data_IF_190314871126
#
_entry.id   IF_190314871126
#
_cell.length_a   1.000
_cell.length_b   1.000
_cell.length_c   1.000
_cell.angle_alpha   90.00
_cell.angle_beta   90.00
_cell.angle_gamma   90.00
#
_symmetry.space_group_name_H-M   'P 1'
#
loop_
_entity.id
_entity.type
_entity.pdbx_description
1 polymer ?
#
# COMPACT_ATOMS: atom_id res chain seq x y z
N UNK A 1 -45.98 25.85 55.42
CA UNK A 1 -45.66 25.71 53.91
C UNK A 1 -45.73 27.42 53.06
N UNK A 2 -44.92 28.03 53.27
CA UNK A 2 -45.44 29.46 52.43
C UNK A 2 -43.74 30.47 52.05
N UNK A 3 -42.78 29.59 52.89
CA UNK A 3 -40.97 30.44 53.14
C UNK A 3 -40.20 29.13 52.00
N UNK A 4 -40.54 28.28 51.72
CA UNK A 4 -39.57 27.40 50.56
C UNK A 4 -40.24 27.98 49.07
N UNK A 5 -41.11 28.42 48.55
CA UNK A 5 -41.02 28.90 47.13
C UNK A 5 -40.62 30.46 46.69
N UNK A 6 -40.37 31.20 47.91
CA UNK A 6 -40.08 32.47 47.64
C UNK A 6 -38.17 32.25 47.60
N UNK A 7 -38.16 31.26 48.19
CA UNK A 7 -35.98 30.54 48.25
C UNK A 7 -35.76 30.83 46.03
N UNK A 8 -36.58 29.59 45.57
CA UNK A 8 -36.24 29.12 44.64
C UNK A 8 -36.51 29.96 43.17
N UNK A 9 -37.59 31.48 43.54
CA UNK A 9 -37.44 32.53 42.62
C UNK A 9 -36.42 33.30 42.66
N UNK A 10 -35.61 33.80 43.77
CA UNK A 10 -34.23 34.09 43.67
C UNK A 10 -32.85 33.73 43.03
N UNK A 11 -32.87 32.16 43.28
CA UNK A 11 -31.76 31.45 42.93
C UNK A 11 -31.65 31.54 40.77
N UNK A 12 -33.09 31.55 40.33
CA UNK A 12 -33.22 31.01 39.17
C UNK A 12 -33.02 32.99 38.35
N UNK A 13 -33.55 33.49 38.92
CA UNK A 13 -33.20 35.11 38.76
C UNK A 13 -31.52 35.70 38.77
N UNK A 14 -30.90 34.77 39.60
CA UNK A 14 -29.34 34.93 39.68
C UNK A 14 -28.52 34.72 38.57
N UNK A 15 -28.90 33.67 37.67
CA UNK A 15 -28.58 32.89 37.07
C UNK A 15 -28.71 32.95 35.40
N UNK A 16 -29.62 33.69 35.61
CA UNK A 16 -30.13 34.43 33.95
C UNK A 16 -29.38 35.59 33.70
N UNK A 17 -28.85 36.74 35.03
CA UNK A 17 -27.72 37.64 34.50
C UNK A 17 -26.82 37.89 34.25
N UNK A 18 -25.77 35.98 34.63
CA UNK A 18 -24.59 35.90 34.50
C UNK A 18 -24.25 35.44 33.19
N UNK A 19 -25.20 35.08 32.76
CA UNK A 19 -24.96 34.39 31.43
C UNK A 19 -25.56 35.76 30.11
N UNK A 20 -26.45 36.41 30.02
CA UNK A 20 -26.42 37.67 29.41
C UNK A 20 -25.28 38.89 29.41
N UNK A 21 -24.69 38.80 30.76
CA UNK A 21 -23.46 39.25 30.55
C UNK A 21 -21.84 38.84 30.22
N UNK A 22 -21.66 37.31 30.00
CA UNK A 22 -21.01 37.22 28.83
C UNK A 22 -21.26 36.86 27.65
N UNK A 23 -22.27 37.22 27.18
CA UNK A 23 -22.91 37.17 25.82
C UNK A 23 -23.18 39.02 25.34
N UNK A 24 -22.93 40.22 26.19
CA UNK A 24 -22.71 41.11 26.11
C UNK A 24 -20.96 41.89 25.89
N UNK A 25 -20.23 41.06 27.05
CA UNK A 25 -18.86 41.33 26.54
C UNK A 25 -18.45 40.48 25.34
N UNK A 26 -18.70 39.54 25.23
CA UNK A 26 -18.37 38.52 23.67
C UNK A 26 -18.30 39.51 22.61
N UNK A 27 -19.78 40.16 22.52
CA UNK A 27 -20.02 41.19 21.00
C UNK A 27 -19.02 42.20 21.52
N UNK A 28 -19.01 42.68 22.52
CA UNK A 28 -17.87 44.22 22.95
C UNK A 28 -16.42 43.73 22.61
N UNK A 29 -16.22 42.23 22.66
CA UNK A 29 -14.81 42.21 22.41
C UNK A 29 -14.53 41.95 20.88
N UNK A 30 -15.59 41.49 19.92
CA UNK A 30 -15.77 41.36 18.80
C UNK A 30 -15.92 42.62 17.73
N UNK A 31 -16.24 43.83 18.62
CA UNK A 31 -16.47 45.01 17.86
C UNK A 31 -15.06 45.66 18.38
N UNK A 32 -14.02 45.44 18.67
CA UNK A 32 -13.24 46.35 18.76
C UNK A 32 -12.14 46.08 17.66
N UNK A 33 -12.63 47.68 16.87
CA UNK A 33 -11.75 47.84 15.39
C UNK A 33 -10.41 47.41 15.81
N UNK A 34 -9.51 47.03 14.68
CA UNK A 34 -8.59 47.05 13.95
C UNK A 34 -7.87 48.61 13.33
N UNK A 35 -7.14 49.50 14.70
CA UNK A 35 -6.30 50.21 14.41
C UNK A 35 -5.54 50.37 13.44
N UNK A 36 -5.35 50.57 11.97
CA UNK A 36 -4.65 51.03 10.54
C UNK A 36 -3.49 51.67 11.53
N UNK A 37 -1.99 50.68 11.40
CA UNK A 37 -1.25 51.78 11.11
C UNK A 37 -0.66 52.63 9.88
N UNK A 38 -0.03 53.57 9.73
CA UNK A 38 -0.03 54.49 8.64
C UNK A 38 1.20 54.16 8.11
N UNK A 39 1.68 53.58 6.77
CA UNK A 39 2.76 53.32 5.87
C UNK A 39 3.60 54.77 5.72
N UNK A 40 4.82 54.62 6.47
CA UNK A 40 5.87 55.41 5.97
C UNK A 40 6.59 55.06 4.48
N UNK A 41 6.87 56.03 3.85
CA UNK A 41 7.13 55.84 2.58
C UNK A 41 8.65 56.00 2.68
N UNK A 42 9.41 55.12 2.02
CA UNK A 42 10.58 55.35 1.66
C UNK A 42 11.43 53.82 0.96
N UNK A 43 12.11 54.06 -0.44
CA UNK A 43 12.40 53.54 -1.51
C UNK A 43 12.55 52.23 -1.97
N UNK A 44 11.33 51.46 -3.11
CA UNK A 44 11.46 50.58 -3.99
C UNK A 44 12.88 50.23 -4.55
N UNK A 45 13.54 48.86 -3.72
CA UNK A 45 14.19 48.52 -3.76
C UNK A 45 14.24 47.33 -4.67
N UNK A 46 14.17 47.10 -6.31
CA UNK A 46 13.76 45.71 -6.94
C UNK A 46 15.15 44.93 -6.47
N UNK A 47 14.63 43.86 -6.37
CA UNK A 47 15.17 42.70 -6.23
C UNK A 47 14.19 41.68 -6.35
N UNK A 48 14.86 41.50 -7.83
CA UNK A 48 14.61 40.30 -8.88
C UNK A 48 15.37 39.07 -8.40
N UNK A 49 15.14 37.97 -8.81
CA UNK A 49 15.26 36.48 -8.52
C UNK A 49 16.07 36.27 -6.99
N UNK A 50 15.66 36.02 -6.09
CA UNK A 50 16.01 34.17 -5.17
C UNK A 50 14.96 33.88 -4.66
N UNK A 51 13.97 33.18 -5.41
CA UNK A 51 13.37 32.17 -5.16
C UNK A 51 14.46 31.33 -4.75
N UNK A 52 14.75 31.04 -3.67
CA UNK A 52 15.88 30.39 -2.80
C UNK A 52 14.82 29.10 -1.87
N UNK A 53 14.91 27.83 -1.80
CA UNK A 53 14.26 26.75 -1.77
C UNK A 53 14.29 27.03 -0.16
N UNK A 54 12.78 27.18 0.51
CA UNK A 54 12.39 26.73 1.59
C UNK A 54 12.79 25.07 1.50
N UNK A 55 13.54 24.32 2.13
CA UNK A 55 13.09 23.02 2.55
C UNK A 55 12.00 22.63 3.32
N UNK A 56 10.82 22.77 2.56
CA UNK A 56 9.57 22.68 3.07
C UNK A 56 9.54 21.54 4.17
N UNK A 57 8.69 21.74 5.67
CA UNK A 57 9.54 20.65 6.44
C UNK A 57 9.07 19.17 6.75
N UNK A 58 8.74 18.36 5.32
CA UNK A 58 8.72 17.48 4.57
C UNK A 58 10.19 16.45 5.13
N UNK A 59 9.64 15.45 5.99
CA UNK A 59 11.01 14.23 6.15
C UNK A 59 10.66 12.83 5.53
N UNK A 60 11.46 12.13 4.71
CA UNK A 60 11.33 10.98 4.64
C UNK A 60 10.73 9.92 5.44
N UNK A 61 9.97 9.02 4.49
CA UNK A 61 9.47 7.89 5.48
C UNK A 61 10.88 6.88 5.97
N UNK A 62 11.96 6.83 4.66
CA UNK A 62 13.03 6.22 4.61
C UNK A 62 14.40 7.24 4.17
N UNK A 63 15.61 6.72 4.73
CA UNK A 63 16.63 7.37 4.71
C UNK A 63 17.54 7.08 3.29
N UNK A 64 16.24 6.10 2.64
CA UNK A 64 17.19 5.33 1.26
C UNK A 64 17.52 6.78 0.37
N UNK A 65 17.68 6.26 -0.91
CA UNK A 65 18.21 7.08 -1.92
C UNK A 65 17.05 7.77 -2.58
N UNK A 66 15.75 7.02 -2.76
CA UNK A 66 14.58 7.26 -2.95
C UNK A 66 13.43 6.69 -2.16
N UNK A 67 12.67 7.83 -1.65
CA UNK A 67 11.78 8.12 -0.34
C UNK A 67 10.58 8.85 -0.95
N UNK A 68 9.67 8.62 0.14
CA UNK A 68 8.69 9.84 -0.20
C UNK A 68 8.24 10.32 1.29
N UNK A 69 7.29 11.28 1.01
CA UNK A 69 6.53 11.49 2.33
C UNK A 69 5.20 12.11 2.27
N UNK A 70 4.41 11.43 3.15
CA UNK A 70 2.89 11.55 2.65
C UNK A 70 2.27 13.00 3.49
N UNK A 71 3.06 13.72 4.25
CA UNK A 71 3.01 15.29 5.30
C UNK A 71 2.25 16.11 4.01
N UNK A 72 1.40 16.97 4.88
CA UNK A 72 0.48 18.28 4.79
C UNK A 72 -0.21 17.59 3.26
N UNK A 73 -0.73 16.26 3.30
CA UNK A 73 -1.97 16.06 2.85
C UNK A 73 -1.37 15.17 1.15
N UNK A 74 -0.44 15.64 0.84
CA UNK A 74 0.15 15.32 -0.40
C UNK A 74 0.96 14.24 -0.77
N UNK A 75 1.55 13.48 -1.44
CA UNK A 75 2.76 12.33 -1.65
C UNK A 75 3.77 13.46 -2.49
N UNK A 76 4.60 13.34 -2.27
CA UNK A 76 5.96 13.88 -2.32
C UNK A 76 7.01 13.05 -2.48
N UNK A 77 7.93 13.00 -3.71
CA UNK A 77 9.31 11.66 -3.42
C UNK A 77 10.43 12.32 -3.65
N UNK A 78 11.22 12.17 -3.13
CA UNK A 78 12.99 12.57 -2.78
C UNK A 78 13.80 11.36 -4.07
N UNK A 79 14.51 12.38 -4.56
CA UNK A 79 15.50 10.94 -4.92
C UNK A 79 16.90 11.52 -4.43
N UNK A 80 17.05 12.34 -3.35
CA UNK A 80 18.21 12.49 -2.41
C UNK A 80 18.51 12.86 -1.01
N UNK A 81 17.48 11.82 -0.42
CA UNK A 81 17.32 11.41 0.91
C UNK A 81 16.92 12.52 1.77
N UNK A 82 15.54 13.42 1.28
CA UNK A 82 15.06 14.42 1.44
C UNK A 82 15.21 16.25 1.29
N UNK A 83 16.90 15.76 0.35
CA UNK A 83 17.19 17.41 0.17
C UNK A 83 16.22 18.32 -1.06
N UNK A 84 16.01 17.59 -1.99
CA UNK A 84 15.03 17.97 -2.44
C UNK A 84 13.54 17.13 -2.82
N UNK A 85 12.52 17.66 -3.34
CA UNK A 85 11.33 16.61 -3.00
C UNK A 85 10.22 16.98 -4.86
N UNK A 86 9.89 16.20 -5.34
CA UNK A 86 8.89 16.18 -6.45
C UNK A 86 7.26 16.02 -5.74
N UNK A 87 6.61 16.79 -5.91
CA UNK A 87 5.16 16.42 -5.89
C UNK A 87 4.45 15.78 -6.64
N UNK A 88 3.82 14.16 -6.58
CA UNK A 88 3.21 13.44 -7.20
C UNK A 88 1.95 14.07 -7.48
N UNK A 89 1.14 13.91 -8.75
CA UNK A 89 -0.05 14.49 -9.06
C UNK A 89 -0.71 13.18 -8.27
N UNK A 90 -1.14 13.22 -7.27
CA UNK A 90 -2.18 12.25 -6.85
C UNK A 90 -2.92 12.78 -5.66
N UNK A 91 -4.10 12.41 -5.23
CA UNK A 91 -4.96 12.84 -3.87
C UNK A 91 -4.28 11.71 -3.16
N UNK A 92 -3.80 11.89 -1.84
CA UNK A 92 -3.42 11.61 -1.09
C UNK A 92 -4.50 10.27 -0.57
N UNK A 93 -5.96 10.54 -0.51
CA UNK A 93 -6.49 9.59 0.16
C UNK A 93 -6.96 8.43 -1.12
N UNK A 94 -6.65 8.79 -2.37
CA UNK A 94 -6.76 7.68 -3.18
C UNK A 94 -5.59 6.70 -3.42
N UNK A 95 -4.48 6.46 -2.47
CA UNK A 95 -3.99 5.65 -2.49
C UNK A 95 -4.27 4.64 -1.53
N UNK A 96 -5.38 4.92 -0.24
CA UNK A 96 -5.26 3.87 0.32
C UNK A 96 -7.29 3.49 0.02
N UNK A 97 -7.77 3.44 -0.89
CA UNK A 97 -8.76 3.12 -1.17
C UNK A 97 -8.83 1.76 -0.93
N UNK A 98 -10.45 1.53 -0.45
CA UNK A 98 -10.65 -0.28 -0.56
C UNK A 98 -10.33 -0.65 1.28
N UNK A 99 -10.12 -1.69 1.49
CA UNK A 99 -10.20 -2.59 2.41
C UNK A 99 -9.28 -2.36 3.79
N UNK A 100 -8.71 -0.97 3.07
CA UNK A 100 -7.21 -1.12 4.33
C UNK A 100 -7.46 -0.23 5.00
N UNK A 101 -7.20 -0.80 6.83
CA UNK A 101 -6.93 0.01 8.32
C UNK A 101 -5.84 0.66 8.78
N UNK A 102 -4.92 0.30 8.02
CA UNK A 102 -3.29 0.78 8.81
C UNK A 102 -3.17 2.63 8.79
N UNK A 103 -2.32 2.91 8.72
CA UNK A 103 -1.89 3.81 8.61
C UNK A 103 -1.92 4.67 7.98
N UNK A 104 -2.47 5.87 7.51
CA UNK A 104 -2.04 6.67 6.27
C UNK A 104 -1.05 7.60 6.12
N UNK A 105 0.35 7.20 7.16
CA UNK A 105 1.39 8.26 6.92
C UNK A 105 2.46 7.33 6.43
N UNK A 106 2.09 6.08 5.78
CA UNK A 106 3.24 5.22 5.03
C UNK A 106 2.34 4.58 3.55
N UNK A 107 3.07 4.53 2.71
CA UNK A 107 2.09 3.79 1.45
C UNK A 107 1.85 2.37 2.10
N UNK A 108 1.21 2.04 1.49
CA UNK A 108 0.43 0.79 1.46
C UNK A 108 1.73 -0.05 0.76
N UNK A 109 2.53 -1.94 1.77
CA UNK A 109 3.45 -2.50 1.11
C UNK A 109 2.83 -2.87 0.03
N UNK A 110 3.59 -3.02 -1.46
CA UNK A 110 3.16 -3.86 -2.66
C UNK A 110 2.91 -2.80 -3.55
N UNK A 111 2.15 -1.37 -2.82
CA UNK A 111 1.03 -1.12 -3.90
C UNK A 111 2.00 0.33 -4.87
N UNK A 112 3.07 0.50 -4.75
CA UNK A 112 4.27 1.15 -5.59
C UNK A 112 5.32 0.61 -5.72
N UNK A 113 6.12 1.56 -6.62
CA UNK A 113 7.64 0.93 -7.27
C UNK A 113 8.63 1.85 -7.25
N UNK A 114 9.66 1.92 -6.41
CA UNK A 114 10.95 2.63 -6.59
C UNK A 114 12.18 2.30 -7.02
N UNK A 115 12.40 2.93 -7.99
CA UNK A 115 14.08 2.23 -9.00
C UNK A 115 14.37 3.79 -9.42
N UNK A 116 15.47 3.36 -9.95
CA UNK A 116 16.48 4.59 -10.77
C UNK A 116 15.95 4.61 -11.96
N UNK A 117 15.00 3.80 -12.51
CA UNK A 117 14.09 3.64 -14.22
C UNK A 117 13.21 4.36 -14.02
N UNK A 118 12.13 3.98 -12.84
CA UNK A 118 11.06 4.35 -12.36
C UNK A 118 10.16 4.72 -11.17
N UNK A 119 9.39 5.39 -11.01
CA UNK A 119 8.66 5.37 -9.97
C UNK A 119 7.39 5.35 -10.27
N UNK A 120 6.62 4.52 -9.50
CA UNK A 120 5.20 4.28 -9.70
C UNK A 120 4.12 3.84 -8.52
N UNK A 121 2.97 4.08 -8.24
CA UNK A 121 2.26 4.27 -7.46
C UNK A 121 0.27 3.46 -8.35
N UNK A 122 -0.38 2.49 -7.83
CA UNK A 122 -1.50 2.09 -7.59
C UNK A 122 -2.12 2.87 -6.90
N UNK A 123 -3.32 3.67 -7.45
CA UNK A 123 -4.29 4.75 -6.96
C UNK A 123 -5.78 4.43 -7.56
N UNK A 124 -6.31 5.34 -7.09
CA UNK A 124 -8.05 5.18 -7.42
C UNK A 124 -8.98 4.96 -6.81
N UNK A 125 -10.35 5.44 -7.04
CA UNK A 125 -11.28 5.02 -6.17
C UNK A 125 -12.57 4.11 -7.29
N UNK A 126 -12.32 4.90 -8.15
CA UNK A 126 -13.59 4.03 -8.91
C UNK A 126 -12.85 2.81 -10.12
N UNK A 127 -11.66 3.54 -10.73
CA UNK A 127 -10.59 2.69 -11.82
C UNK A 127 -9.82 2.75 -10.90
N UNK A 128 -8.74 1.33 -10.65
CA UNK A 128 -7.63 1.27 -10.37
C UNK A 128 -6.73 1.98 -11.73
N UNK A 129 -5.32 2.35 -11.04
CA UNK A 129 -4.70 3.36 -11.67
C UNK A 129 -3.18 2.71 -11.48
N UNK A 130 -2.65 3.09 -12.15
CA UNK A 130 -0.96 2.93 -12.35
C UNK A 130 -0.51 4.45 -12.64
N UNK A 131 -0.05 5.37 -11.76
CA UNK A 131 0.77 6.49 -12.30
C UNK A 131 2.28 6.24 -11.86
N UNK A 132 2.95 6.70 -13.25
CA UNK A 132 4.62 6.77 -12.63
C UNK A 132 5.21 7.36 -13.90
N UNK A 133 6.42 7.83 -13.35
CA UNK A 133 7.21 8.64 -13.73
C UNK A 133 8.85 8.06 -13.96
N UNK A 134 9.12 8.04 -15.39
CA UNK A 134 10.33 7.51 -15.71
C UNK A 134 11.59 8.54 -15.66
N UNK A 135 11.50 9.75 -15.36
CA UNK A 135 12.55 11.35 -15.68
C UNK A 135 12.19 11.85 -13.85
N UNK A 136 12.66 10.89 -13.02
CA UNK A 136 12.73 11.41 -11.82
C UNK A 136 11.54 12.60 -11.02
N UNK A 137 10.13 12.19 -11.74
CA UNK A 137 9.14 13.13 -11.49
C UNK A 137 9.03 14.37 -12.41
N UNK A 138 9.35 14.47 -13.34
CA UNK A 138 9.87 16.02 -14.09
C UNK A 138 8.13 16.02 -15.27
N UNK A 139 8.04 14.55 -15.68
CA UNK A 139 6.92 13.91 -16.40
C UNK A 139 6.00 12.55 -15.70
N UNK A 140 4.69 12.76 -15.91
CA UNK A 140 3.68 11.33 -15.36
C UNK A 140 2.82 10.96 -16.41
N UNK A 141 3.02 9.53 -16.19
CA UNK A 141 1.86 8.97 -17.08
C UNK A 141 1.15 8.03 -16.58
N UNK A 142 -0.03 7.56 -17.10
CA UNK A 142 -1.04 7.09 -15.99
C UNK A 142 -1.77 5.94 -17.29
N UNK A 143 -1.40 4.76 -16.48
CA UNK A 143 -2.36 3.44 -17.30
C UNK A 143 -3.60 2.93 -16.14
N UNK A 144 -4.54 2.68 -16.71
CA UNK A 144 -5.73 1.85 -16.19
C UNK A 144 -5.72 0.03 -15.86
N UNK A 145 -4.97 0.10 -14.90
CA UNK A 145 -5.45 -1.61 -14.39
C UNK A 145 -6.54 -2.14 -14.44
N UNK A 146 -7.65 -1.67 -14.01
CA UNK A 146 -9.20 -1.80 -13.99
C UNK A 146 -9.95 -1.01 -14.25
N UNK A 147 -10.95 -0.64 -14.83
CA UNK A 147 -12.35 0.45 -15.01
C UNK A 147 -13.15 -0.09 -14.04
N UNK A 148 -13.39 -1.04 -13.66
CA UNK A 148 -14.58 -1.42 -12.58
C UNK A 148 -13.60 -2.85 -11.99
N UNK A 149 -13.72 -2.20 -10.59
CA UNK A 149 -12.55 -3.55 -9.46
C UNK A 149 -13.77 -3.51 -8.08
N UNK A 150 -14.22 -4.50 -7.70
CA UNK A 150 -14.54 -4.88 -6.49
C UNK A 150 -13.65 -3.70 -5.75
N UNK A 151 -14.40 -3.05 -3.99
CA UNK A 151 -13.79 -3.00 -2.94
C UNK A 151 -12.50 -3.87 -2.90
N UNK A 152 -11.14 -2.99 -2.94
CA UNK A 152 -9.88 -3.69 -3.10
C UNK A 152 -9.13 -4.14 -1.56
N UNK A 153 -8.94 -4.82 -1.35
CA UNK A 153 -8.19 -5.77 -0.26
C UNK A 153 -6.98 -5.42 -0.05
N UNK A 154 -6.62 -6.50 -1.32
CA UNK A 154 -4.94 -6.40 -1.82
C UNK A 154 -4.14 -5.74 -2.67
N UNK A 155 -3.16 -5.18 -2.92
CA UNK A 155 -2.47 -5.01 -3.93
C UNK A 155 -1.56 -5.08 -4.00
N UNK A 156 -0.48 -5.27 -5.40
CA UNK A 156 0.69 -5.55 -5.57
C UNK A 156 0.93 -5.17 -6.97
N UNK A 157 2.13 -4.68 -7.18
CA UNK A 157 2.21 -4.24 -8.29
C UNK A 157 4.25 -4.06 -8.55
N UNK A 158 4.46 -4.91 -9.41
CA UNK A 158 6.46 -5.01 -9.61
C UNK A 158 6.66 -4.95 -11.19
N UNK A 159 7.30 -4.87 -11.71
CA UNK A 159 7.92 -5.06 -13.12
C UNK A 159 9.40 -5.72 -13.02
N UNK A 160 9.29 -6.81 -13.57
CA UNK A 160 10.88 -7.45 -14.25
C UNK A 160 11.86 -6.51 -14.99
N UNK A 161 11.17 -5.84 -16.03
CA UNK A 161 12.39 -4.60 -16.48
C UNK A 161 11.38 -3.43 -16.97
N UNK A 162 12.00 -2.93 -17.99
CA UNK A 162 11.61 -1.71 -18.40
C UNK A 162 9.83 -1.84 -19.05
N UNK A 163 9.98 -2.81 -19.69
CA UNK A 163 8.69 -3.49 -20.45
C UNK A 163 7.28 -3.83 -19.58
N UNK A 164 7.92 -4.94 -19.00
CA UNK A 164 7.08 -5.76 -18.93
C UNK A 164 6.89 -5.74 -16.65
N UNK A 165 5.62 -5.80 -16.43
CA UNK A 165 4.85 -5.56 -15.47
C UNK A 165 3.96 -6.57 -14.78
N UNK A 166 3.53 -6.39 -13.34
CA UNK A 166 2.02 -7.08 -12.96
C UNK A 166 1.65 -6.08 -12.11
N UNK A 167 0.41 -6.80 -12.18
CA UNK A 167 -0.30 -6.05 -10.81
C UNK A 167 -1.30 -6.93 -10.14
N UNK A 168 -1.32 -7.23 -9.01
CA UNK A 168 -2.10 -8.38 -8.63
C UNK A 168 -3.20 -7.79 -7.64
N UNK A 169 -4.50 -7.93 -7.65
CA UNK A 169 -5.73 -7.25 -6.83
C UNK A 169 -6.59 -8.50 -6.39
N UNK A 170 -6.85 -7.99 -5.01
CA UNK A 170 -8.48 -8.64 -4.83
C UNK A 170 -9.21 -7.82 -3.91
N UNK A 171 -10.01 -8.40 -4.14
CA UNK A 171 -11.42 -8.01 -3.52
C UNK A 171 -12.50 -8.57 -3.47
N UNK A 172 -13.98 -7.79 -2.79
CA UNK A 172 -15.21 -8.39 -2.64
C UNK A 172 -14.69 -10.07 -1.61
N UNK A 173 -14.21 -9.47 -0.53
CA UNK A 173 -14.10 -10.45 0.42
C UNK A 173 -14.99 -10.88 1.57
N UNK A 174 -15.75 -12.11 1.34
CA UNK A 174 -16.14 -12.71 2.12
C UNK A 174 -15.87 -13.59 2.82
N UNK A 175 -16.23 -13.67 4.16
CA UNK A 175 -15.82 -14.35 5.04
C UNK A 175 -13.74 -15.02 4.76
N UNK A 176 -13.72 -15.93 4.13
CA UNK A 176 -12.08 -16.85 4.42
C UNK A 176 -12.09 -16.48 2.57
N UNK A 177 -12.97 -16.15 1.71
CA UNK A 177 -13.02 -16.25 0.48
C UNK A 177 -12.89 -14.43 -0.10
N UNK A 178 -12.52 -14.10 -0.95
CA UNK A 178 -12.34 -13.15 -2.05
C UNK A 178 -11.93 -13.18 -3.59
N UNK A 179 -12.47 -12.23 -4.41
CA UNK A 179 -12.05 -11.79 -5.98
C UNK A 179 -10.50 -11.71 -5.76
N UNK A 180 -10.01 -12.71 -6.82
CA UNK A 180 -8.42 -12.14 -6.93
C UNK A 180 -8.34 -11.87 -8.38
N UNK A 181 -7.62 -10.97 -9.16
CA UNK A 181 -7.43 -10.86 -10.39
C UNK A 181 -5.53 -10.68 -10.63
N UNK A 182 -5.49 -10.66 -11.68
CA UNK A 182 -3.65 -10.76 -12.69
C UNK A 182 -3.71 -9.60 -13.42
N UNK A 183 -2.80 -8.50 -13.81
CA UNK A 183 -3.13 -7.94 -15.01
C UNK A 183 -1.54 -7.69 -15.09
N UNK A 184 -1.09 -7.71 -16.56
CA UNK A 184 -0.07 -7.90 -17.15
C UNK A 184 -0.05 -6.30 -18.08
N UNK A 185 1.30 -5.80 -18.03
CA UNK A 185 1.50 -4.94 -18.75
C UNK A 185 3.10 -5.27 -19.69
N UNK A 186 2.86 -4.73 -20.92
CA UNK A 186 4.12 -5.50 -21.96
C UNK A 186 4.73 -3.89 -22.83
N UNK A 187 4.14 -2.91 -22.23
CA UNK A 187 4.78 -1.38 -22.79
C UNK A 187 4.76 -0.59 -21.32
N UNK A 188 5.30 -1.35 -20.19
CA UNK A 188 6.06 -0.63 -19.34
C UNK A 188 5.07 0.42 -18.35
N UNK A 189 3.76 -0.74 -18.32
CA UNK A 189 2.29 0.37 -17.52
C UNK A 189 1.37 1.28 -18.49
N UNK A 190 1.90 1.26 -19.32
CA UNK A 190 0.80 2.42 -20.19
C UNK A 190 -0.86 1.57 -20.58
N UNK A 191 -0.78 0.23 -20.76
CA UNK A 191 -1.82 -0.79 -21.16
C UNK A 191 -1.59 -1.77 -20.15
N UNK A 192 -2.69 -2.57 -19.73
CA UNK A 192 -2.83 -3.79 -18.80
C UNK A 192 -4.02 -4.13 -19.12
N UNK A 193 -3.56 -5.37 -19.33
CA UNK A 193 -4.68 -6.80 -19.80
C UNK A 193 -4.44 -7.93 -19.07
N UNK A 194 -6.33 -8.37 -18.54
CA UNK A 194 -6.02 -9.00 -17.11
C UNK A 194 -5.85 -10.26 -17.56
N UNK A 195 -5.34 -11.22 -16.95
CA UNK A 195 -5.06 -12.74 -16.95
C UNK A 195 -6.52 -13.50 -17.06
N UNK A 196 -6.35 -14.80 -17.31
CA UNK A 196 -7.58 -16.01 -16.68
C UNK A 196 -7.53 -15.56 -15.12
N UNK A 197 -8.39 -16.20 -14.45
CA UNK A 197 -8.01 -16.19 -12.77
C UNK A 197 -8.14 -17.92 -12.46
N UNK A 198 -7.16 -17.82 -11.72
CA UNK A 198 -7.12 -18.94 -10.52
C UNK A 198 -8.06 -19.87 -10.22
N UNK A 199 -8.25 -20.71 -10.16
CA UNK A 199 -9.36 -21.55 -10.04
C UNK A 199 -9.75 -21.58 -8.07
N UNK A 200 -9.17 -20.70 -7.89
CA UNK A 200 -8.94 -20.38 -6.08
C UNK A 200 -9.69 -19.06 -5.64
N UNK A 201 -10.79 -19.38 -4.80
CA UNK A 201 -11.43 -18.04 -4.31
C UNK A 201 -11.16 -17.86 -2.81
N UNK A 202 -9.75 -18.56 -1.99
CA UNK A 202 -9.06 -18.17 -1.35
C UNK A 202 -8.37 -16.98 -0.78
N UNK A 203 -8.08 -16.40 0.62
CA UNK A 203 -7.57 -15.33 0.82
C UNK A 203 -6.02 -15.29 0.10
N UNK A 204 -5.44 -14.46 -0.92
CA UNK A 204 -4.07 -14.38 -1.23
C UNK A 204 -3.19 -14.10 -0.44
N UNK A 205 -2.42 -15.23 -0.06
CA UNK A 205 -0.88 -15.17 0.93
C UNK A 205 -0.03 -13.86 -0.03
N UNK A 206 0.39 -14.25 -1.49
CA UNK A 206 1.20 -13.72 -2.37
C UNK A 206 0.91 -14.35 -3.77
N UNK A 207 1.31 -12.92 -4.86
CA UNK A 207 1.04 -12.91 -6.07
C UNK A 207 2.11 -12.30 -6.69
N UNK A 208 3.23 -12.81 -7.96
CA UNK A 208 3.93 -12.36 -8.88
C UNK A 208 4.27 -13.29 -9.93
N UNK A 209 5.41 -12.53 -11.03
CA UNK A 209 5.93 -13.40 -11.82
C UNK A 209 7.33 -12.96 -11.85
N UNK A 210 8.08 -14.00 -12.47
CA UNK A 210 9.60 -14.17 -12.54
C UNK A 210 10.05 -14.13 -13.75
N UNK A 211 9.27 -14.44 -14.83
CA UNK A 211 9.51 -13.90 -15.99
C UNK A 211 8.14 -13.72 -16.87
N UNK A 212 8.14 -13.31 -18.12
CA UNK A 212 6.69 -12.92 -18.76
C UNK A 212 5.79 -14.19 -19.08
N UNK A 213 6.48 -14.98 -18.87
CA UNK A 213 5.28 -16.26 -19.54
C UNK A 213 5.47 -16.59 -17.86
N UNK A 214 5.64 -17.25 -16.88
CA UNK A 214 5.66 -17.87 -15.36
C UNK A 214 5.31 -17.14 -14.56
N UNK A 215 3.99 -17.14 -13.88
CA UNK A 215 3.88 -16.38 -12.95
C UNK A 215 3.69 -17.16 -11.33
N UNK A 216 3.05 -17.31 -10.16
CA UNK A 216 2.35 -17.57 -9.95
C UNK A 216 1.79 -17.02 -8.30
N UNK A 217 0.33 -17.89 -7.79
CA UNK A 217 -0.23 -17.02 -6.96
C UNK A 217 -0.57 -18.05 -5.54
N UNK A 218 -0.44 -17.30 -4.20
CA UNK A 218 -0.02 -18.50 -3.24
C UNK A 218 -1.36 -17.73 -2.70
N UNK A 219 -2.15 -18.96 -2.21
CA UNK A 219 -3.90 -18.71 -1.37
C UNK A 219 -3.30 -19.10 0.00
N UNK A 220 -4.17 -18.32 1.05
CA UNK A 220 -3.66 -18.86 2.22
C UNK A 220 -5.22 -18.95 2.94
N UNK A 221 -5.20 -19.88 4.15
CA UNK A 221 -6.10 -20.05 4.77
C UNK A 221 -5.84 -19.87 6.46
N UNK A 222 -7.07 -19.84 7.30
CA UNK A 222 -6.68 -20.11 8.76
C UNK A 222 -5.96 -21.06 9.32
N UNK A 223 -6.54 -22.45 8.66
CA UNK A 223 -5.60 -23.68 8.89
C UNK A 223 -5.96 -24.16 7.69
N UNK A 224 -3.89 -24.33 7.25
CA UNK A 224 -4.19 -24.83 5.65
C UNK A 224 -3.57 -26.38 6.41
N UNK A 225 -3.92 -27.02 6.06
CA UNK A 225 -3.48 -28.63 5.74
C UNK A 225 -2.22 -28.77 4.77
N UNK A 226 -2.02 -27.97 3.71
CA UNK A 226 -0.88 -27.72 2.72
C UNK A 226 -1.28 -26.47 2.14
N UNK A 227 0.44 -26.13 1.57
CA UNK A 227 0.42 -24.91 0.46
C UNK A 227 -0.64 -25.03 -0.76
N UNK A 228 -1.20 -23.85 -0.91
CA UNK A 228 -2.32 -24.02 -1.88
C UNK A 228 -2.13 -22.70 -3.42
N UNK A 229 -1.24 -23.08 -3.97
CA UNK A 229 0.39 -22.60 -4.94
C UNK A 229 -0.51 -23.07 -6.52
N UNK A 230 -0.64 -21.85 -7.12
CA UNK A 230 -0.84 -21.86 -8.49
C UNK A 230 0.32 -21.40 -9.58
N UNK A 231 0.39 -21.89 -10.68
CA UNK A 231 1.01 -21.52 -11.61
C UNK A 231 0.50 -21.20 -13.17
N UNK A 232 1.28 -20.67 -13.59
CA UNK A 232 0.84 -20.12 -15.16
C UNK A 232 2.34 -20.46 -15.83
N UNK A 233 2.61 -20.57 -16.70
CA UNK A 233 3.63 -21.23 -17.88
C UNK A 233 3.55 -20.62 -19.19
N UNK A 234 1.91 -19.83 -19.42
CA UNK A 234 1.61 -19.36 -20.78
C UNK A 234 1.25 -17.39 -20.79
N UNK A 235 1.42 -17.23 -19.78
CA UNK A 235 1.49 -15.67 -19.35
C UNK A 235 0.23 -15.17 -18.89
N UNK A 236 -0.51 -16.26 -17.97
CA UNK A 236 -1.91 -16.07 -16.96
C UNK A 236 -2.78 -16.58 -18.51
N UNK A 237 -2.78 -17.36 -19.14
CA UNK A 237 -4.21 -17.75 -20.41
C UNK A 237 -4.46 -18.94 -19.25
N UNK A 238 -3.44 -19.87 -18.95
CA UNK A 238 -3.92 -21.04 -18.34
C UNK A 238 -3.17 -20.62 -16.74
N UNK A 239 -4.11 -21.76 -15.51
CA UNK A 239 -3.58 -21.96 -14.05
C UNK A 239 -3.76 -23.21 -13.75
N UNK A 240 -2.34 -24.08 -13.48
CA UNK A 240 -2.49 -25.37 -13.45
C UNK A 240 -2.02 -25.33 -11.28
N UNK A 241 -2.84 -25.97 -10.63
CA UNK A 241 -2.39 -26.20 -9.20
C UNK A 241 -0.92 -26.98 -9.07
N UNK A 242 0.23 -26.39 -8.37
CA UNK A 242 1.24 -26.66 -8.18
C UNK A 242 1.12 -27.98 -7.09
N UNK A 243 1.97 -29.34 -7.59
CA UNK A 243 2.23 -30.30 -7.22
C UNK A 243 3.17 -30.05 -5.76
N UNK A 244 3.03 -30.15 -4.52
CA UNK A 244 4.12 -30.45 -3.51
C UNK A 244 4.37 -31.87 -3.04
N UNK A 245 5.17 -32.20 -2.99
CA UNK A 245 5.99 -33.46 -2.42
C UNK A 245 6.73 -33.09 -1.18
N UNK A 246 5.75 -32.93 -0.27
CA UNK A 246 5.96 -33.28 1.48
C UNK A 246 6.21 -34.30 1.90
N UNK A 247 7.59 -34.42 2.73
CA UNK A 247 7.59 -35.74 3.09
C UNK A 247 6.78 -35.77 4.26
N UNK A 248 6.37 -37.62 4.75
CA UNK A 248 5.54 -37.43 5.82
C UNK A 248 5.63 -37.04 7.10
N UNK A 249 6.88 -37.03 7.63
CA UNK A 249 7.66 -35.70 8.63
C UNK A 249 6.93 -34.73 8.89
N UNK A 250 6.62 -33.89 7.24
CA UNK A 250 6.20 -32.55 7.37
C UNK A 250 4.97 -32.91 7.29
N UNK A 251 3.91 -33.14 6.94
CA UNK A 251 2.89 -33.00 7.11
C UNK A 251 2.13 -31.98 7.62
N UNK A 252 0.82 -31.18 7.51
CA UNK A 252 0.90 -30.04 7.93
C UNK A 252 1.48 -29.01 8.54
N UNK A 253 3.26 -29.24 8.45
CA UNK A 253 4.08 -28.06 9.07
C UNK A 253 4.16 -27.11 8.22
N UNK A 254 4.52 -27.56 6.93
CA UNK A 254 5.06 -26.48 5.48
C UNK A 254 3.32 -25.85 4.76
N UNK A 255 3.00 -25.19 5.01
CA UNK A 255 1.41 -25.31 4.89
C UNK A 255 1.26 -23.69 3.95
N UNK A 256 2.53 -22.94 3.68
CA UNK A 256 1.80 -21.33 3.33
C UNK A 256 3.06 -21.04 2.40
N UNK A 257 3.04 -21.14 0.96
CA UNK A 257 4.06 -21.12 -0.07
C UNK A 257 4.19 -19.65 -0.13
N UNK A 258 5.74 -19.17 -0.01
CA UNK A 258 6.11 -17.46 -0.25
C UNK A 258 6.12 -17.47 -2.33
N UNK A 259 6.70 -16.50 -2.53
CA UNK A 259 7.06 -16.89 -4.27
C UNK A 259 7.94 -17.08 -4.57
N UNK A 260 8.10 -18.14 -5.46
CA UNK A 260 9.20 -18.79 -5.89
C UNK A 260 10.24 -17.86 -6.76
N UNK A 261 11.37 -18.34 -6.48
CA UNK A 261 12.63 -17.37 -6.91
C UNK A 261 13.67 -18.40 -7.84
N UNK A 262 14.02 -17.66 -9.52
CA UNK A 262 14.73 -18.47 -10.03
C UNK A 262 16.31 -18.67 -9.21
N UNK A 263 17.37 -19.55 -9.32
CA UNK A 263 18.12 -19.68 -9.30
C UNK A 263 18.89 -20.52 -10.23
N UNK A 264 20.21 -20.39 -10.15
CA UNK A 264 20.72 -20.63 -12.16
C UNK A 264 20.06 -21.67 -12.93
N UNK A 265 19.47 -22.78 -12.26
CA UNK A 265 19.29 -24.25 -12.88
C UNK A 265 18.21 -24.68 -12.84
N UNK A 266 17.05 -23.97 -11.77
CA UNK A 266 16.35 -24.31 -10.78
C UNK A 266 15.40 -23.15 -10.52
N UNK A 267 13.71 -23.19 -9.98
CA UNK A 267 12.89 -22.48 -8.98
C UNK A 267 13.07 -23.00 -7.94
N UNK A 268 13.44 -22.23 -6.97
CA UNK A 268 13.51 -22.42 -5.24
C UNK A 268 12.36 -21.51 -4.49
N UNK A 269 11.46 -22.59 -3.62
CA UNK A 269 10.42 -22.01 -3.21
C UNK A 269 10.59 -22.14 -1.63
N UNK A 270 10.27 -21.51 -0.67
CA UNK A 270 9.98 -21.51 0.23
C UNK A 270 8.53 -21.68 0.99
N UNK A 271 7.92 -22.42 1.92
CA UNK A 271 7.20 -22.65 2.58
C UNK A 271 7.38 -22.45 3.76
N UNK A 272 6.27 -22.07 4.32
CA UNK A 272 6.25 -21.12 6.10
C UNK A 272 5.23 -21.91 6.40
N UNK A 273 5.22 -21.85 7.46
CA UNK A 273 4.10 -22.67 8.56
C UNK A 273 3.01 -22.00 8.85
N UNK A 274 2.91 -21.62 8.19
CA UNK A 274 1.12 -20.22 8.61
C UNK A 274 1.27 -19.47 9.60
N UNK A 275 -0.12 -18.86 9.89
CA UNK A 275 -0.33 -18.53 11.13
C UNK A 275 0.03 -18.88 12.81
N UNK A 276 -0.40 -20.36 12.33
CA UNK A 276 0.16 -21.14 13.42
C UNK A 276 0.66 -22.03 13.71
N UNK A 277 1.83 -22.03 13.11
CA UNK A 277 2.89 -22.75 12.96
C UNK A 277 3.66 -22.49 14.40
N UNK A 278 3.90 -23.81 14.67
CA UNK A 278 4.85 -24.07 16.32
C UNK A 278 5.85 -24.83 16.06
N UNK A 279 6.33 -25.54 15.18
CA UNK A 279 7.50 -26.84 14.60
C UNK A 279 8.75 -25.78 14.47
N UNK A 280 9.43 -26.11 15.51
CA UNK A 280 11.02 -25.67 15.59
C UNK A 280 10.71 -24.03 16.61
N UNK A 281 9.57 -23.73 16.83
CA UNK A 281 9.28 -22.50 17.32
C UNK A 281 8.89 -21.61 16.36
N UNK A 282 8.45 -21.81 15.58
CA UNK A 282 7.02 -21.78 14.56
C UNK A 282 8.18 -20.71 13.45
N UNK A 283 9.14 -20.88 13.13
CA UNK A 283 10.09 -19.68 12.44
C UNK A 283 11.15 -20.93 11.23
N UNK A 284 10.70 -21.83 11.49
CA UNK A 284 11.88 -23.33 10.15
C UNK A 284 10.84 -22.91 8.85
N UNK A 285 11.19 -22.87 8.04
CA UNK A 285 10.64 -22.86 6.77
C UNK A 285 11.20 -24.13 6.04
N UNK A 286 10.52 -24.51 4.75
CA UNK A 286 11.03 -26.03 3.80
C UNK A 286 10.90 -25.22 2.36
N UNK A 287 12.74 -25.53 2.00
CA UNK A 287 13.06 -25.05 1.13
C UNK A 287 12.57 -26.58 -0.05
N UNK A 288 12.22 -25.99 -1.01
CA UNK A 288 11.19 -26.95 -2.36
C UNK A 288 12.41 -26.51 -2.89
N UNK A 289 12.19 -26.80 -4.47
CA UNK A 289 13.17 -27.11 -5.24
C UNK A 289 12.05 -27.87 -6.70
N UNK A 290 12.02 -26.30 -8.17
CA UNK A 290 10.76 -27.43 -8.89
C UNK A 290 12.39 -27.22 -10.09
N UNK A 291 11.75 -28.33 -11.24
CA UNK A 291 12.96 -28.12 -12.36
C UNK A 291 12.07 -28.12 -13.76
N UNK A 292 11.10 -28.06 -13.40
CA UNK A 292 9.46 -27.59 -14.25
C UNK A 292 8.91 -26.48 -14.43
N UNK A 293 9.39 -25.41 -14.01
CA UNK A 293 9.25 -23.68 -13.82
C UNK A 293 7.62 -23.95 -12.94
N UNK A 294 7.57 -24.80 -12.12
CA UNK A 294 6.82 -24.74 -11.01
C UNK A 294 5.73 -25.66 -10.83
N UNK A 295 5.38 -26.86 -11.82
CA UNK A 295 4.63 -27.46 -11.73
C UNK A 295 4.42 -28.36 -10.95
N UNK A 296 5.77 -28.94 -10.48
CA UNK A 296 6.36 -29.90 -8.87
C UNK A 296 7.15 -29.28 -8.77
N UNK A 297 7.32 -29.89 -7.31
CA UNK A 297 7.68 -29.37 -6.50
C UNK A 297 8.79 -30.22 -5.48
N UNK A 298 10.05 -30.65 -5.21
CA UNK A 298 10.51 -31.66 -4.18
C UNK A 298 11.28 -31.02 -3.16
N UNK A 299 10.87 -31.56 -1.82
CA UNK A 299 11.36 -30.98 -1.00
C UNK A 299 12.64 -31.17 -1.12
N UNK A 300 13.34 -29.86 -0.64
CA UNK A 300 15.66 -30.36 -0.40
C UNK A 300 16.13 -30.14 1.13
N UNK A 301 15.10 -29.32 1.58
CA UNK A 301 15.78 -29.20 3.24
C UNK A 301 15.01 -28.09 3.69
N UNK A 302 15.12 -28.00 5.02
CA UNK A 302 14.38 -26.69 6.21
C UNK A 302 15.90 -25.93 6.25
N UNK A 303 15.15 -24.76 6.30
CA UNK A 303 16.00 -23.55 6.22
C UNK A 303 15.34 -22.61 7.44
N UNK A 304 16.98 -22.35 8.42
CA UNK A 304 16.43 -21.54 9.60
C UNK A 304 16.51 -20.13 9.45
N UNK A 305 15.77 -19.45 10.77
CA UNK A 305 15.47 -18.23 10.07
C UNK A 305 16.08 -17.06 9.71
N UNK A 306 17.74 -17.47 10.50
CA UNK A 306 18.88 -16.53 10.05
C UNK A 306 19.29 -16.51 8.92
N UNK A 307 19.18 -17.70 8.10
CA UNK A 307 19.44 -18.14 6.77
C UNK A 307 18.99 -18.06 5.58
N UNK A 308 17.45 -17.17 6.15
CA UNK A 308 16.13 -16.87 4.90
C UNK A 308 15.86 -15.32 4.64
N UNK A 309 16.54 -14.59 5.31
CA UNK A 309 16.83 -13.17 4.99
C UNK A 309 17.43 -12.47 3.58
#
# INVERSE_FOLDING_TARGET
MKGVLLLKKWILSLSGGLVIGIIISTIMYENQTHVAVPQSNLPKVEQENAQQNQTNGLRPVTYEQISYSLQNEELNITYNKGEDWVRVPIEKDSLFVGEYNGSKDELIPGSYIFSDARVGFIYGTDSILFKFSRDHGVTWQEGVISKNFPYVRYRKVDFLNDQFGYAVLTGDRTMSQEFSAVFLTHDGGITWDETTTPPSTRIIADGGFIDENTGFMSYGTINPDKPDLYVTQDGGQTWHASVIEIPEQYDLIFVQAELPIREEDHLSLLINQGSNGDYAGGKVKGKFISKDNGLTWSFAMEVQPNEAE
#
